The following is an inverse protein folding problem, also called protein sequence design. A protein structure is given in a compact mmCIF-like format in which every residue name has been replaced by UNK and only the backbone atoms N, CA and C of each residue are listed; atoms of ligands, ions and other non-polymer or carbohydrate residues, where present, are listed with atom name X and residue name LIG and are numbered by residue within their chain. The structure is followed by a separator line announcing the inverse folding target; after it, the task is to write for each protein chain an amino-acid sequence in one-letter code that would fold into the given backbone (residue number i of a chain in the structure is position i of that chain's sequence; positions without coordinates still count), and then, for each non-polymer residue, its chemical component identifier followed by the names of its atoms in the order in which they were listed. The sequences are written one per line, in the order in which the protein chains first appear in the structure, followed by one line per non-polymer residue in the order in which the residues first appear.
data_IF_855112633749
#
_entry.id   IF_855112633749
#
_cell.length_a   1.000
_cell.length_b   1.000
_cell.length_c   1.000
_cell.angle_alpha   90.00
_cell.angle_beta   90.00
_cell.angle_gamma   90.00
#
_symmetry.space_group_name_H-M   'P 1'
#
loop_
_entity.id
_entity.type
_entity.pdbx_description
1 polymer ?
#
# COMPACT_ATOMS: atom_id res chain seq x y z
N UNK A 1 -6.57 -10.69 4.01
CA UNK A 1 -6.99 -10.90 2.75
C UNK A 1 -5.96 -10.20 1.69
N UNK A 2 -5.88 -11.72 0.69
CA UNK A 2 -5.18 -11.65 -0.29
C UNK A 2 -6.28 -10.93 -1.70
N UNK A 3 -5.69 -9.64 -1.83
CA UNK A 3 -6.83 -9.03 -3.37
C UNK A 3 -5.16 -9.43 -4.63
N UNK A 4 -6.12 -10.46 -5.02
CA UNK A 4 -5.52 -11.15 -6.49
C UNK A 4 -6.32 -9.86 -7.72
N UNK A 5 -5.33 -9.06 -8.35
CA UNK A 5 -6.15 -7.99 -9.43
C UNK A 5 -5.97 -8.87 -10.34
N UNK A 6 -6.02 -9.66 -11.06
CA UNK A 6 -5.79 -10.54 -12.34
C UNK A 6 -6.32 -9.53 -13.16
N UNK A 7 -5.74 -8.20 -13.80
CA UNK A 7 -6.25 -7.59 -15.08
C UNK A 7 -6.07 -8.42 -16.71
N UNK A 8 -6.42 -9.60 -16.58
CA UNK A 8 -7.07 -10.14 -18.00
C UNK A 8 -8.27 -9.72 -18.77
N UNK A 9 -7.76 -9.04 -19.61
CA UNK A 9 -8.49 -8.67 -20.72
C UNK A 9 -8.69 -9.47 -21.84
N UNK A 10 -9.80 -10.69 -21.54
CA UNK A 10 -10.26 -11.80 -22.31
C UNK A 10 -11.89 -11.52 -22.39
N UNK A 11 -12.11 -11.66 -23.66
CA UNK A 11 -13.58 -11.19 -23.74
C UNK A 11 -14.12 -12.86 -24.19
N UNK A 12 -15.40 -13.43 -23.44
CA UNK A 12 -16.13 -14.58 -24.03
C UNK A 12 -15.82 -15.47 -23.10
N UNK A 13 -16.35 -15.91 -21.86
CA UNK A 13 -17.22 -16.92 -21.65
C UNK A 13 -17.66 -17.19 -20.27
N UNK A 14 -19.24 -17.40 -19.85
CA UNK A 14 -19.75 -17.25 -18.76
C UNK A 14 -19.32 -18.70 -18.27
N UNK A 15 -18.74 -18.80 -16.91
CA UNK A 15 -18.47 -19.71 -16.01
C UNK A 15 -19.40 -19.70 -14.89
N UNK A 16 -20.62 -20.38 -14.61
CA UNK A 16 -21.70 -20.13 -13.67
C UNK A 16 -20.53 -21.06 -12.50
N UNK A 17 -20.55 -20.32 -11.64
CA UNK A 17 -19.76 -20.65 -10.03
C UNK A 17 -20.85 -21.50 -9.31
N UNK A 18 -20.99 -22.41 -8.97
CA UNK A 18 -22.32 -22.49 -8.36
C UNK A 18 -21.32 -22.90 -6.76
N UNK A 19 -20.91 -21.86 -5.87
CA UNK A 19 -19.98 -22.39 -4.62
C UNK A 19 -21.46 -23.02 -3.05
N UNK A 20 -21.17 -24.12 -3.23
CA UNK A 20 -22.07 -24.67 -1.96
C UNK A 20 -21.72 -24.15 -0.85
N UNK A 21 -22.87 -23.30 -0.37
CA UNK A 21 -22.79 -22.35 0.61
C UNK A 21 -22.09 -23.03 1.94
N UNK A 22 -22.59 -24.33 1.97
CA UNK A 22 -21.93 -25.16 3.48
C UNK A 22 -20.89 -24.83 3.17
N UNK A 23 -19.56 -25.34 2.60
CA UNK A 23 -18.17 -25.12 2.67
C UNK A 23 -17.73 -23.81 2.87
N UNK A 24 -18.52 -22.96 2.75
CA UNK A 24 -18.30 -21.57 3.08
C UNK A 24 -18.14 -21.18 4.97
N UNK A 25 -19.15 -21.31 5.46
CA UNK A 25 -19.40 -21.81 7.17
C UNK A 25 -18.25 -22.42 7.65
N UNK A 26 -18.06 -23.57 7.37
CA UNK A 26 -17.00 -24.48 7.51
C UNK A 26 -15.25 -23.58 7.81
N UNK A 27 -15.23 -23.37 6.75
CA UNK A 27 -13.71 -22.08 6.38
C UNK A 27 -13.74 -21.15 7.15
N UNK A 28 -15.05 -20.22 6.99
CA UNK A 28 -15.10 -19.01 8.08
C UNK A 28 -14.86 -19.51 9.87
N UNK A 29 -15.76 -19.98 10.08
CA UNK A 29 -15.37 -20.90 11.50
C UNK A 29 -14.16 -21.37 11.82
N UNK A 30 -13.53 -22.11 11.02
CA UNK A 30 -12.06 -22.17 11.14
C UNK A 30 -11.01 -21.53 11.38
N UNK A 31 -11.26 -20.22 10.33
CA UNK A 31 -10.06 -18.93 10.27
C UNK A 31 -10.45 -17.75 11.41
N UNK A 32 -11.91 -17.87 11.78
CA UNK A 32 -12.41 -16.91 12.67
C UNK A 32 -12.16 -17.60 14.39
N UNK A 33 -12.17 -19.01 14.76
CA UNK A 33 -11.42 -19.48 15.47
C UNK A 33 -10.33 -20.26 16.07
N UNK A 34 -9.28 -19.77 14.74
CA UNK A 34 -8.32 -20.25 15.13
C UNK A 34 -6.87 -18.80 15.70
N UNK A 35 -6.20 -19.06 16.31
CA UNK A 35 -5.44 -17.95 17.06
C UNK A 35 -4.73 -17.06 15.99
N UNK A 36 -4.94 -15.54 15.70
CA UNK A 36 -4.25 -15.05 14.69
C UNK A 36 -2.48 -14.90 14.87
N UNK A 37 -2.01 -15.53 13.94
CA UNK A 37 -1.11 -15.62 14.02
C UNK A 37 -0.10 -14.96 13.31
N UNK A 38 -0.80 -13.11 12.89
CA UNK A 38 0.03 -11.98 12.67
C UNK A 38 -0.08 -11.42 14.04
N UNK A 39 -0.86 -11.61 15.02
CA UNK A 39 -1.42 -10.49 15.96
C UNK A 39 0.16 -10.58 16.86
N UNK A 40 1.49 -10.01 16.36
CA UNK A 40 2.26 -9.68 16.85
C UNK A 40 2.68 -8.35 16.38
N UNK A 41 3.38 -7.39 17.91
CA UNK A 41 4.25 -5.92 17.60
C UNK A 41 5.67 -6.10 17.30
N UNK A 42 6.17 -5.65 16.26
CA UNK A 42 7.67 -5.27 15.99
C UNK A 42 7.84 -4.55 17.14
N UNK A 43 9.50 -4.69 17.67
CA UNK A 43 9.34 -3.43 18.86
C UNK A 43 11.03 -3.08 18.29
N UNK A 44 10.02 -1.96 17.06
CA UNK A 44 11.31 -0.96 16.46
C UNK A 44 10.95 0.62 16.97
N UNK A 45 11.71 1.53 17.34
CA UNK A 45 11.65 2.74 17.68
C UNK A 45 11.34 3.50 16.64
N UNK A 46 10.05 4.17 16.77
CA UNK A 46 9.36 4.66 15.37
C UNK A 46 9.50 6.19 15.83
N UNK A 47 9.53 7.08 14.62
CA UNK A 47 9.37 8.72 14.14
C UNK A 47 7.75 8.69 14.02
N UNK A 48 7.27 9.26 15.09
CA UNK A 48 5.77 9.69 15.11
C UNK A 48 5.18 11.43 14.47
N UNK A 49 4.53 11.35 14.14
CA UNK A 49 4.11 13.25 14.27
C UNK A 49 2.66 13.06 14.84
N UNK A 50 2.33 14.35 15.77
CA UNK A 50 0.95 14.57 16.64
C UNK A 50 -0.20 14.09 16.07
N UNK A 51 -0.70 13.85 16.70
CA UNK A 51 -2.80 13.29 16.15
C UNK A 51 -3.34 14.84 15.81
N UNK A 52 -3.90 14.42 14.92
CA UNK A 52 -4.79 15.23 14.57
C UNK A 52 -4.82 15.55 12.80
N UNK A 53 -5.34 15.82 12.36
CA UNK A 53 -5.27 16.58 10.66
C UNK A 53 -5.42 17.74 10.78
N UNK A 54 -4.58 18.78 10.05
CA UNK A 54 -4.69 19.85 9.86
C UNK A 54 -3.55 19.99 8.18
N UNK A 55 -3.53 21.72 7.56
CA UNK A 55 -2.26 21.67 6.76
C UNK A 55 -1.29 21.58 7.27
N UNK A 56 -0.70 22.29 8.76
CA UNK A 56 0.26 21.67 9.02
C UNK A 56 0.99 20.49 9.37
N UNK A 57 0.22 19.20 9.40
CA UNK A 57 0.90 17.85 9.63
C UNK A 57 0.65 17.79 8.17
N UNK A 58 0.41 17.84 6.75
CA UNK A 58 0.45 17.76 5.65
C UNK A 58 1.91 17.94 5.70
N UNK A 59 1.87 19.16 5.47
CA UNK A 59 3.80 19.55 5.72
C UNK A 59 4.62 19.10 5.57
N UNK A 60 4.13 18.48 7.11
CA UNK A 60 5.18 17.58 7.91
C UNK A 60 5.22 16.29 7.45
N UNK A 61 4.50 15.69 6.51
CA UNK A 61 4.05 14.75 5.78
C UNK A 61 5.04 14.78 4.65
N UNK A 62 4.45 15.82 3.94
CA UNK A 62 5.08 16.29 2.78
C UNK A 62 7.25 16.69 2.64
N UNK A 63 7.13 16.97 4.13
CA UNK A 63 8.71 17.14 4.14
C UNK A 63 9.76 16.13 4.57
N UNK A 64 9.16 15.45 5.54
CA UNK A 64 9.53 13.99 5.75
C UNK A 64 10.07 13.42 4.95
N UNK A 65 8.53 13.33 3.59
CA UNK A 65 8.98 12.51 2.59
C UNK A 65 10.24 13.16 1.34
N UNK A 66 10.16 14.16 1.92
CA UNK A 66 11.21 14.98 1.13
C UNK A 66 10.23 15.31 -0.52
N UNK A 67 8.90 15.56 -0.50
CA UNK A 67 8.55 15.86 -1.76
C UNK A 67 8.32 17.44 -2.78
N UNK A 68 8.71 17.16 -3.90
CA UNK A 68 8.56 18.29 -4.31
C UNK A 68 7.42 19.56 -4.42
N UNK A 69 7.29 20.50 -4.31
CA UNK A 69 6.48 21.25 -4.19
C UNK A 69 5.18 20.90 -5.06
N UNK A 70 5.06 20.66 -5.69
CA UNK A 70 4.00 20.10 -6.51
C UNK A 70 2.50 19.01 -6.32
N UNK A 71 3.74 18.05 -5.38
CA UNK A 71 3.22 16.88 -5.08
C UNK A 71 2.71 17.31 -3.35
N UNK A 72 3.32 18.53 -2.63
CA UNK A 72 2.67 18.99 -1.39
C UNK A 72 1.17 20.35 -1.98
N UNK A 73 1.45 20.79 -3.09
CA UNK A 73 0.23 21.50 -3.78
C UNK A 73 -0.96 20.46 -3.63
N UNK A 74 -0.47 19.32 -4.66
CA UNK A 74 -1.36 18.03 -4.83
C UNK A 74 -2.26 17.84 -3.21
N UNK A 75 -1.51 17.52 -2.38
CA UNK A 75 -1.74 17.03 -1.05
C UNK A 75 -2.96 18.46 0.04
N UNK A 76 -2.31 19.33 -0.17
CA UNK A 76 -3.63 20.29 0.24
C UNK A 76 -4.76 21.01 -0.83
N UNK A 77 -5.00 20.70 -2.02
CA UNK A 77 -5.65 20.76 -2.90
C UNK A 77 -6.47 19.74 -2.55
N UNK A 78 -6.18 18.49 -2.27
CA UNK A 78 -7.31 17.34 -1.55
C UNK A 78 -7.85 17.39 -0.59
N UNK A 79 -7.20 17.88 0.64
CA UNK A 79 -7.05 18.41 2.10
C UNK A 79 -8.34 19.47 2.01
N UNK A 80 -8.30 21.09 1.95
CA UNK A 80 -8.96 21.50 1.52
C UNK A 80 -10.15 21.19 0.69
N UNK A 81 -10.12 20.23 -0.50
CA UNK A 81 -11.53 19.59 -0.68
C UNK A 81 -12.46 18.58 -0.09
N UNK A 82 -11.29 17.92 0.78
CA UNK A 82 -11.89 16.47 1.69
C UNK A 82 -12.96 17.50 3.00
N UNK A 83 -12.01 18.69 3.47
CA UNK A 83 -12.69 19.72 4.32
C UNK A 83 -14.64 20.03 4.01
N UNK A 84 -14.94 20.22 2.50
CA UNK A 84 -16.14 20.32 2.06
C UNK A 84 -17.05 18.94 1.83
N UNK A 85 -16.42 18.18 2.35
CA UNK A 85 -16.55 17.22 1.75
C UNK A 85 -18.26 16.27 3.33
N UNK A 86 -19.19 15.45 2.80
CA UNK A 86 -19.44 14.87 4.07
C UNK A 86 -19.25 13.52 4.16
N UNK A 87 -19.17 12.72 5.13
CA UNK A 87 -18.74 11.28 5.40
C UNK A 87 -19.95 11.01 4.73
N UNK A 88 -19.70 9.77 3.59
CA UNK A 88 -21.35 9.40 2.57
C UNK A 88 -21.48 8.30 3.92
N UNK A 89 -22.86 8.17 3.86
CA UNK A 89 -24.14 7.37 4.55
C UNK A 89 -25.04 6.03 3.91
N UNK A 90 -24.57 6.27 2.34
CA UNK A 90 -25.61 5.56 1.35
C UNK A 90 -25.39 3.99 2.24
N UNK A 91 -23.81 3.61 2.22
CA UNK A 91 -23.99 2.03 2.82
C UNK A 91 -25.18 2.10 3.84
N UNK A 92 -25.44 0.51 3.88
CA UNK A 92 -26.07 -0.08 4.88
C UNK A 92 -25.66 -0.29 6.35
N UNK A 93 -24.17 0.27 6.74
CA UNK A 93 -23.66 -0.03 7.76
C UNK A 93 -23.59 0.91 9.05
N UNK A 94 -23.61 0.00 9.97
CA UNK A 94 -23.66 1.36 11.33
C UNK A 94 -22.10 0.96 11.44
N UNK A 95 -21.70 2.38 11.22
CA UNK A 95 -20.42 2.76 11.45
C UNK A 95 -20.02 3.73 12.53
N UNK A 96 -19.45 3.62 14.04
CA UNK A 96 -19.02 4.71 14.67
C UNK A 96 -18.78 5.74 14.17
N UNK A 97 -18.60 6.84 15.00
CA UNK A 97 -18.57 8.25 14.17
C UNK A 97 -16.66 7.97 14.37
N UNK A 98 -16.01 8.22 13.45
CA UNK A 98 -14.90 8.44 13.60
C UNK A 98 -14.27 9.59 13.49
N UNK A 99 -13.57 9.51 14.65
CA UNK A 99 -12.84 10.75 15.29
C UNK A 99 -11.12 11.26 14.49
N UNK A 100 -11.41 11.80 13.63
CA UNK A 100 -9.78 12.06 12.39
C UNK A 100 -9.21 13.07 13.18
N UNK A 101 -9.66 13.76 13.93
CA UNK A 101 -8.14 13.91 15.20
C UNK A 101 -7.46 13.01 16.73
N UNK A 102 -8.26 12.45 16.67
CA UNK A 102 -7.30 11.09 17.60
C UNK A 102 -6.66 10.34 16.80
N UNK A 103 -6.37 10.34 14.71
CA UNK A 103 -5.04 9.80 14.40
C UNK A 103 -4.04 9.96 14.27
N UNK A 104 -2.91 9.60 14.24
CA UNK A 104 -0.90 9.62 13.83
C UNK A 104 -1.63 9.21 12.02
N UNK A 105 -0.99 10.39 11.76
CA UNK A 105 -1.32 10.06 10.05
C UNK A 105 0.10 9.74 9.74
N UNK A 106 0.90 9.63 10.04
CA UNK A 106 2.34 9.13 9.86
C UNK A 106 3.29 8.58 10.85
N UNK A 107 3.53 7.31 10.63
CA UNK A 107 4.34 6.77 11.70
C UNK A 107 6.05 5.99 10.92
N UNK A 108 7.03 6.01 11.11
CA UNK A 108 8.01 5.28 10.31
C UNK A 108 9.01 4.85 11.39
N UNK A 109 9.74 3.53 11.19
CA UNK A 109 10.39 3.35 11.74
C UNK A 109 11.91 4.09 11.69
N UNK A 110 12.41 4.35 13.13
CA UNK A 110 13.80 5.30 12.59
C UNK A 110 14.77 4.41 11.98
N UNK A 111 14.82 4.06 10.83
CA UNK A 111 15.98 3.03 10.54
C UNK A 111 15.93 4.69 8.77
N UNK A 112 17.26 4.55 8.61
CA UNK A 112 17.55 5.21 7.47
C UNK A 112 17.12 4.06 6.39
N UNK A 113 16.79 4.71 5.11
CA UNK A 113 16.43 3.97 3.74
C UNK A 113 18.18 3.27 3.51
N UNK A 114 17.96 1.95 3.66
CA UNK A 114 19.25 1.12 3.12
C UNK A 114 19.43 0.59 2.08
N UNK A 115 20.61 0.55 1.56
CA UNK A 115 20.92 0.10 0.21
C UNK A 115 21.10 -1.20 -0.11
N UNK A 116 20.96 -2.21 1.25
CA UNK A 116 21.21 -3.57 1.13
C UNK A 116 20.37 -4.18 2.23
N UNK A 117 20.05 -5.49 2.29
CA UNK A 117 19.51 -6.07 3.04
C UNK A 117 19.93 -6.69 4.48
N UNK A 118 21.82 -6.79 4.19
CA UNK A 118 22.30 -6.59 5.51
C UNK A 118 22.34 -5.37 6.77
N UNK A 119 21.86 -4.25 6.06
CA UNK A 119 21.94 -3.49 6.72
C UNK A 119 20.29 -2.74 7.33
N UNK A 120 19.54 -3.32 6.62
CA UNK A 120 18.40 -3.65 7.66
C UNK A 120 18.06 -4.23 8.72
N UNK A 121 17.29 -2.92 10.02
CA UNK A 121 17.37 -3.45 11.32
C UNK A 121 16.79 -4.76 11.55
N UNK A 122 17.76 -5.66 12.72
CA UNK A 122 17.68 -6.93 12.65
C UNK A 122 16.25 -7.54 13.12
N UNK A 123 15.02 -6.62 13.85
CA UNK A 123 13.97 -6.92 14.43
C UNK A 123 13.12 -6.91 13.00
N UNK A 124 13.18 -6.15 12.21
CA UNK A 124 12.43 -5.91 10.93
C UNK A 124 12.55 -7.24 10.39
N UNK A 125 13.86 -7.36 9.86
CA UNK A 125 14.06 -8.97 9.13
C UNK A 125 13.39 -9.72 9.50
N UNK A 126 13.75 -10.05 11.05
CA UNK A 126 12.91 -11.08 12.27
C UNK A 126 11.71 -10.95 11.91
N UNK A 127 10.59 -9.74 11.64
CA UNK A 127 8.98 -9.43 11.52
C UNK A 127 8.63 -9.86 9.88
N UNK A 128 9.40 -9.57 9.39
CA UNK A 128 9.53 -10.02 7.59
C UNK A 128 9.60 -11.49 7.55
N UNK A 129 10.50 -11.95 8.17
CA UNK A 129 10.72 -13.38 8.12
C UNK A 129 9.60 -14.36 8.47
N UNK A 130 9.33 -13.74 9.70
CA UNK A 130 8.12 -14.50 10.91
C UNK A 130 6.70 -14.35 9.38
N UNK A 131 6.25 -13.32 9.31
CA UNK A 131 5.48 -13.24 8.09
C UNK A 131 5.46 -13.70 6.28
N UNK A 132 6.90 -14.30 6.59
CA UNK A 132 6.90 -15.70 5.51
C UNK A 132 7.05 -14.87 4.16
N UNK A 133 7.95 -13.33 4.43
CA UNK A 133 7.89 -12.45 3.16
C UNK A 133 9.21 -12.88 2.92
N UNK A 134 9.81 -12.86 1.54
CA UNK A 134 11.53 -13.28 0.89
C UNK A 134 11.84 -11.87 0.46
N UNK A 135 12.38 -11.13 1.36
CA UNK A 135 12.93 -10.11 1.30
C UNK A 135 14.62 -10.29 0.47
N UNK A 136 15.12 -11.10 0.83
CA UNK A 136 16.39 -11.45 0.49
C UNK A 136 16.12 -12.21 -1.42
N UNK A 137 16.44 -11.30 -2.25
CA UNK A 137 16.68 -12.31 -3.38
C UNK A 137 17.41 -13.47 -3.54
N UNK A 138 18.30 -13.78 -2.53
CA UNK A 138 18.67 -15.09 -2.29
C UNK A 138 17.48 -16.29 -1.83
N UNK A 139 16.54 -15.75 -1.20
CA UNK A 139 15.81 -16.60 -1.00
C UNK A 139 14.41 -16.62 -2.16
N UNK A 140 14.50 -15.65 -2.81
CA UNK A 140 13.73 -15.73 -4.11
C UNK A 140 13.57 -16.74 -5.04
N UNK A 141 13.20 -18.06 -4.73
CA UNK A 141 13.11 -19.01 -5.75
C UNK A 141 11.73 -19.02 -6.23
N UNK A 142 10.89 -17.90 -5.96
CA UNK A 142 9.67 -18.02 -5.88
C UNK A 142 9.67 -17.10 -7.24
N UNK A 143 10.81 -16.88 -7.78
CA UNK A 143 10.68 -15.25 -9.47
C UNK A 143 9.62 -14.33 -8.90
N UNK A 144 9.36 -13.50 -8.34
CA UNK A 144 8.31 -13.10 -7.00
C UNK A 144 9.37 -11.49 -6.83
N UNK A 145 9.63 -10.45 -7.22
CA UNK A 145 9.99 -9.32 -6.78
C UNK A 145 8.90 -8.36 -5.94
N UNK A 146 9.40 -7.84 -4.52
CA UNK A 146 8.61 -7.52 -3.36
C UNK A 146 8.97 -6.15 -3.23
N UNK A 147 7.93 -5.32 -2.70
CA UNK A 147 8.14 -4.35 -2.35
C UNK A 147 7.45 -4.14 -0.75
N UNK A 148 8.04 -4.13 0.57
CA UNK A 148 7.93 -4.59 1.57
C UNK A 148 7.62 -2.69 2.76
N UNK A 149 6.69 -2.59 2.94
CA UNK A 149 5.96 -1.57 3.73
C UNK A 149 6.02 -1.38 4.97
N UNK A 150 6.55 -0.78 5.51
CA UNK A 150 5.97 -1.16 7.26
C UNK A 150 5.78 0.59 7.95
N UNK A 151 4.59 0.75 8.22
CA UNK A 151 3.89 1.52 8.34
C UNK A 151 3.91 2.49 7.28
N UNK A 152 4.72 3.65 7.60
CA UNK A 152 4.42 5.02 6.38
C UNK A 152 5.58 4.29 5.33
N UNK A 153 6.74 3.70 5.52
CA UNK A 153 7.61 3.66 4.61
C UNK A 153 8.00 2.48 3.90
N UNK A 154 8.11 2.36 2.88
CA UNK A 154 9.39 1.42 2.13
C UNK A 154 9.86 0.92 2.74
N UNK A 155 10.73 -0.71 3.34
CA UNK A 155 11.86 -0.57 3.72
C UNK A 155 12.92 -1.38 2.87
N UNK A 156 11.84 -2.59 2.14
CA UNK A 156 13.19 -2.84 0.90
C UNK A 156 12.25 -2.76 -0.41
N UNK A 157 12.73 -3.36 -1.35
CA UNK A 157 12.54 -3.24 -2.92
C UNK A 157 13.23 -4.55 -3.57
N UNK A 158 13.12 -5.60 -3.94
CA UNK A 158 13.40 -6.17 -4.54
C UNK A 158 13.39 -6.04 -6.03
N UNK A 159 14.58 -6.92 -6.46
CA UNK A 159 15.08 -7.08 -8.13
C UNK A 159 14.74 -5.58 -8.95
N UNK A 160 14.76 -4.57 -8.26
CA UNK A 160 14.67 -3.33 -9.04
C UNK A 160 15.89 -3.48 -10.43
N UNK A 161 16.74 -3.72 -10.56
CA UNK A 161 18.07 -3.93 -11.80
C UNK A 161 17.25 -4.64 -12.91
N UNK A 162 17.22 -5.52 -12.30
CA UNK A 162 16.12 -7.05 -12.99
C UNK A 162 15.27 -6.77 -14.21
N UNK A 163 14.38 -5.61 -13.36
CA UNK A 163 13.25 -5.09 -13.97
C UNK A 163 13.81 -3.98 -14.85
N UNK A 164 14.47 -3.56 -14.35
CA UNK A 164 14.99 -2.13 -15.07
C UNK A 164 15.46 -2.15 -16.44
N UNK A 165 16.38 -4.06 -16.65
CA UNK A 165 16.89 -4.16 -18.04
C UNK A 165 15.41 -4.35 -18.91
N UNK A 166 14.50 -4.74 -18.67
CA UNK A 166 13.33 -4.95 -19.67
C UNK A 166 12.13 -3.14 -19.63
N UNK A 167 12.59 -2.14 -18.89
CA UNK A 167 12.66 -0.91 -18.71
C UNK A 167 11.14 -0.93 -17.83
N UNK A 168 10.95 -2.28 -17.08
CA UNK A 168 9.92 -2.15 -15.87
C UNK A 168 10.37 -1.53 -14.66
N UNK A 169 9.73 -0.24 -13.93
CA UNK A 169 9.48 0.39 -13.33
C UNK A 169 9.15 -0.42 -11.95
N UNK A 170 9.45 -0.83 -10.34
CA UNK A 170 8.71 -1.04 -9.56
C UNK A 170 9.93 -0.55 -8.16
N UNK A 171 9.27 0.35 -7.44
CA UNK A 171 9.42 1.01 -6.31
C UNK A 171 8.77 1.26 -5.15
N UNK A 172 9.17 1.96 -4.05
CA UNK A 172 8.00 2.73 -3.59
C UNK A 172 7.11 4.07 -4.41
N UNK A 173 6.16 4.50 -3.86
CA UNK A 173 5.63 6.01 -4.40
C UNK A 173 6.39 6.98 -4.09
N UNK A 174 7.20 7.02 -3.29
CA UNK A 174 8.13 8.21 -2.31
C UNK A 174 9.01 8.06 -3.34
N UNK A 175 9.73 7.56 -3.92
CA UNK A 175 10.60 7.15 -4.78
C UNK A 175 10.50 7.19 -6.00
N UNK A 176 9.72 7.19 -6.68
CA UNK A 176 9.07 7.59 -7.98
C UNK A 176 8.32 8.66 -7.96
N UNK A 177 7.96 9.85 -7.04
CA UNK A 177 7.83 11.14 -6.81
C UNK A 177 9.27 11.65 -7.16
N UNK A 178 10.99 11.49 -6.69
CA UNK A 178 11.71 11.70 -6.51
C UNK A 178 12.27 11.68 -7.79
N UNK A 179 12.28 10.19 -8.49
CA UNK A 179 13.60 9.62 -9.05
C UNK A 179 11.97 9.61 -11.10
N UNK A 180 11.29 9.55 -10.76
CA UNK A 180 10.31 9.91 -11.70
C UNK A 180 9.20 10.75 -11.65
N UNK A 181 9.49 12.07 -11.55
CA UNK A 181 8.45 12.87 -11.19
C UNK A 181 7.47 13.31 -12.39
N UNK A 182 7.88 12.89 -14.08
CA UNK A 182 7.18 12.90 -14.86
C UNK A 182 5.80 11.59 -15.04
N UNK A 183 6.42 10.72 -14.73
CA UNK A 183 5.20 9.69 -14.71
C UNK A 183 4.22 9.40 -13.66
N UNK A 184 4.52 10.06 -12.74
CA UNK A 184 3.82 10.17 -11.49
C UNK A 184 2.64 11.64 -11.96
N UNK A 185 3.24 12.60 -11.82
CA UNK A 185 2.10 13.76 -12.77
C UNK A 185 1.12 13.72 -13.61
N UNK A 186 1.80 12.52 -14.82
CA UNK A 186 1.12 12.21 -15.94
C UNK A 186 -0.35 11.04 -15.42
N UNK A 187 -0.04 10.07 -14.45
CA UNK A 187 -1.42 9.11 -14.03
C UNK A 187 -1.54 9.54 -12.65
N UNK A 188 -1.04 10.52 -11.77
CA UNK A 188 -1.84 10.54 -10.33
C UNK A 188 -3.02 10.99 -10.31
N UNK A 189 -3.89 10.12 -9.68
CA UNK A 189 -5.07 11.20 -9.70
C UNK A 189 -6.16 10.89 -11.07
N UNK A 190 -5.31 10.26 -12.22
CA UNK A 190 -6.59 10.08 -13.26
C UNK A 190 -6.91 9.14 -13.39
N UNK A 191 -7.18 7.91 -12.26
CA UNK A 191 -8.13 6.81 -12.33
C UNK A 191 -9.21 7.30 -11.36
N UNK A 192 -8.70 8.00 -10.19
CA UNK A 192 -9.21 7.97 -8.54
C UNK A 192 -8.98 9.04 -8.79
N UNK A 193 -9.19 10.49 -9.15
CA UNK A 193 -8.93 11.74 -8.47
C UNK A 193 -9.55 12.29 -7.35
N UNK A 194 -8.61 13.12 -6.67
CA UNK A 194 -8.84 13.71 -5.09
C UNK A 194 -10.28 13.97 -4.61
N UNK A 195 -11.10 14.35 -5.98
CA UNK A 195 -12.83 14.58 -5.55
C UNK A 195 -13.85 13.54 -6.09
N UNK A 196 -13.22 12.33 -6.35
CA UNK A 196 -13.82 11.39 -6.81
C UNK A 196 -15.05 11.15 -5.46
N UNK A 197 -14.60 10.67 -4.17
CA UNK A 197 -15.23 10.98 -3.00
C UNK A 197 -14.43 11.14 -1.85
N UNK A 198 -15.48 11.09 -0.98
CA UNK A 198 -14.40 11.58 0.68
C UNK A 198 -12.74 10.99 1.08
N UNK A 199 -13.24 9.50 0.88
CA UNK A 199 -11.99 8.80 1.01
C UNK A 199 -11.01 8.66 0.61
N UNK A 200 -11.21 8.91 -0.78
CA UNK A 200 -10.25 9.61 -2.07
C UNK A 200 -9.93 10.77 -1.79
N UNK A 201 -9.98 11.92 -1.47
CA UNK A 201 -10.34 13.23 -0.80
C UNK A 201 -8.88 12.90 0.12
N UNK A 202 -9.35 12.53 1.36
CA UNK A 202 -8.32 12.00 2.28
C UNK A 202 -6.84 11.77 2.25
N UNK A 203 -7.18 9.88 1.18
CA UNK A 203 -6.03 9.12 0.91
C UNK A 203 -5.10 10.57 0.04
N UNK A 204 -5.33 11.03 -0.27
CA UNK A 204 -4.85 12.08 -1.07
C UNK A 204 -4.12 13.00 -0.86
N UNK A 205 -4.99 13.45 0.23
CA UNK A 205 -4.40 14.57 1.31
C UNK A 205 -2.79 13.80 2.17
N UNK A 206 -3.18 12.51 2.82
CA UNK A 206 -2.12 11.85 3.96
C UNK A 206 -1.74 10.49 3.24
N UNK A 207 -2.16 10.21 1.87
CA UNK A 207 -1.01 8.81 2.01
C UNK A 207 0.43 8.87 2.11
N UNK A 208 1.13 8.32 2.73
CA UNK A 208 2.62 8.11 3.19
C UNK A 208 3.49 7.04 2.34
N UNK A 209 2.97 6.14 1.86
CA UNK A 209 3.63 5.22 0.78
C UNK A 209 2.59 4.40 0.10
N UNK A 210 3.13 3.39 -0.65
CA UNK A 210 2.99 2.45 -1.67
C UNK A 210 3.53 2.06 -2.30
N UNK A 211 2.93 1.10 -3.35
CA UNK A 211 4.10 1.00 -4.64
C UNK A 211 3.60 1.87 -6.18
N UNK A 212 5.03 1.68 -6.70
CA UNK A 212 4.58 2.50 -7.95
C UNK A 212 5.17 1.58 -9.33
N UNK A 213 4.57 1.10 -10.19
CA UNK A 213 4.64 0.21 -11.49
C UNK A 213 4.36 0.94 -12.73
N UNK A 214 5.47 0.53 -13.32
CA UNK A 214 5.56 0.94 -14.75
C UNK A 214 5.92 0.06 -15.61
N UNK A 215 5.15 -0.55 -16.43
CA UNK A 215 4.71 -1.17 -17.78
C UNK A 215 4.95 -0.47 -18.86
N UNK A 216 6.48 -0.71 -19.90
CA UNK A 216 6.57 -0.33 -20.81
C UNK A 216 5.65 -1.02 -22.06
N UNK A 217 5.25 -0.03 -23.13
CA UNK A 217 4.31 -0.90 -24.15
C UNK A 217 4.91 -2.07 -24.88
N UNK A 218 3.92 -3.10 -25.16
CA UNK A 218 4.46 -4.35 -25.47
C UNK A 218 5.67 -5.20 -24.46
N UNK A 219 5.74 -4.86 -23.29
CA UNK A 219 6.57 -5.64 -22.60
C UNK A 219 5.44 -6.66 -21.48
N UNK A 220 6.65 -7.63 -21.54
CA UNK A 220 5.54 -8.58 -20.52
C UNK A 220 6.44 -8.88 -19.23
N UNK A 221 5.86 -8.42 -18.27
CA UNK A 221 7.11 -8.12 -16.88
C UNK A 221 7.33 -9.65 -16.64
N UNK A 222 9.31 -10.03 -16.42
CA UNK A 222 9.18 -11.13 -16.58
C UNK A 222 8.98 -12.05 -15.27
N UNK A 223 8.66 -11.14 -14.20
CA UNK A 223 8.19 -12.02 -12.59
C UNK A 223 6.84 -11.41 -12.22
N UNK A 224 6.17 -11.90 -11.36
CA UNK A 224 5.51 -11.37 -10.60
C UNK A 224 5.91 -10.05 -9.63
N UNK A 225 5.17 -9.59 -9.48
CA UNK A 225 5.51 -8.18 -8.39
C UNK A 225 4.28 -8.39 -7.14
N UNK A 226 4.91 -8.21 -5.98
CA UNK A 226 4.28 -8.08 -4.81
C UNK A 226 4.57 -6.73 -3.78
N UNK A 227 3.56 -6.35 -3.73
CA UNK A 227 3.97 -5.25 -2.07
C UNK A 227 3.11 -5.82 -0.88
N UNK A 228 3.93 -5.66 0.21
CA UNK A 228 3.30 -6.16 1.71
C UNK A 228 3.38 -5.40 2.64
N UNK A 229 2.29 -4.97 3.01
CA UNK A 229 1.77 -3.76 4.17
C UNK A 229 1.82 -4.46 5.69
N UNK A 230 2.66 -3.47 6.37
CA UNK A 230 2.69 -3.96 7.60
C UNK A 230 2.61 -3.12 8.77
N UNK A 231 0.86 -2.88 8.93
CA UNK A 231 0.85 -1.90 9.71
C UNK A 231 1.09 -2.37 11.78
N UNK A 232 1.84 -0.94 12.45
CA UNK A 232 2.53 -1.82 13.75
C UNK A 232 2.12 -0.67 14.60
N UNK A 233 2.13 0.34 14.45
CA UNK A 233 1.66 0.83 15.89
C UNK A 233 0.14 0.89 16.14
N UNK A 234 -0.52 1.11 16.89
CA UNK A 234 -1.37 1.30 17.75
C UNK A 234 -2.13 3.05 17.57
N UNK A 235 -3.23 2.86 16.94
CA UNK A 235 -4.07 4.47 16.31
C UNK A 235 -3.29 5.01 15.31
N UNK A 236 -2.61 4.58 14.73
CA UNK A 236 -1.82 4.74 13.55
C UNK A 236 -2.61 4.52 12.15
N UNK A 237 -3.19 5.91 11.52
CA UNK A 237 -3.60 5.46 10.00
C UNK A 237 -2.63 4.85 9.21
N UNK A 238 -2.64 3.64 8.60
CA UNK A 238 -1.74 3.85 7.46
C UNK A 238 -2.73 4.11 6.23
N UNK A 239 -2.21 5.11 5.58
CA UNK A 239 -2.64 5.83 3.68
C UNK A 239 -2.07 5.14 2.81
N UNK A 240 -1.92 4.29 2.02
CA UNK A 240 -1.33 3.61 1.19
C UNK A 240 -1.91 4.27 -0.59
N UNK A 241 -1.05 4.20 -1.09
CA UNK A 241 -1.51 4.46 -2.75
C UNK A 241 -0.12 3.72 -3.44
N UNK A 242 -0.89 3.22 -4.09
CA UNK A 242 -0.23 2.09 -5.10
C UNK A 242 -0.92 2.73 -6.67
N UNK A 243 0.22 2.91 -7.44
CA UNK A 243 -0.15 3.53 -9.12
C UNK A 243 0.28 2.43 -9.89
N UNK A 244 -0.56 1.82 -10.37
CA UNK A 244 0.20 0.78 -11.40
C UNK A 244 0.03 1.14 -12.84
N UNK A 245 0.53 1.30 -13.60
CA UNK A 245 0.85 1.62 -15.13
C UNK A 245 1.11 1.02 -16.31
N UNK A 246 0.20 0.31 -17.02
CA UNK A 246 0.76 -0.66 -17.94
C UNK A 246 0.28 0.00 -19.43
N UNK A 247 1.24 -0.05 -20.16
CA UNK A 247 1.03 0.45 -21.53
C UNK A 247 0.39 -0.35 -22.51
N UNK A 248 0.02 0.30 -23.69
CA UNK A 248 -0.52 -0.81 -24.88
C UNK A 248 0.45 -2.04 -25.34
N UNK A 249 -0.45 -3.44 -25.12
CA UNK A 249 -0.23 -4.97 -24.89
C UNK A 249 1.02 -5.10 -23.75
N UNK A 250 1.16 -4.09 -22.34
CA UNK A 250 2.05 -4.76 -21.61
C UNK A 250 0.93 -5.81 -20.62
N UNK A 251 1.86 -6.62 -20.20
CA UNK A 251 1.72 -7.32 -19.44
C UNK A 251 2.03 -7.43 -17.72
N UNK A 252 1.57 -7.68 -16.57
CA UNK A 252 2.22 -7.33 -15.69
C UNK A 252 0.36 -8.58 -14.47
N UNK A 253 1.51 -9.09 -13.63
CA UNK A 253 0.89 -10.20 -12.29
C UNK A 253 1.04 -9.34 -11.13
N UNK A 254 0.51 -8.60 -9.95
CA UNK A 254 0.31 -7.60 -8.90
C UNK A 254 -0.04 -8.19 -7.81
N UNK A 255 0.27 -8.69 -6.85
CA UNK A 255 -0.68 -9.19 -5.33
C UNK A 255 0.05 -7.97 -4.51
N UNK A 256 -0.96 -7.72 -3.67
CA UNK A 256 -1.17 -6.74 -2.67
C UNK A 256 -1.34 -7.46 -1.29
N UNK A 257 -0.82 -7.30 -0.21
CA UNK A 257 -1.22 -8.20 0.63
C UNK A 257 -1.02 -6.62 2.28
N UNK A 258 -2.01 -7.03 2.94
CA UNK A 258 -1.92 -6.30 4.51
C UNK A 258 -1.88 -7.05 5.37
N UNK A 259 -1.22 -6.77 6.40
CA UNK A 259 -1.63 -7.61 7.94
C UNK A 259 -0.92 -5.94 9.33
N UNK A 260 -2.08 -6.69 9.96
CA UNK A 260 -1.86 -5.50 11.79
C UNK A 260 -1.76 -6.34 12.59
N UNK A 261 -1.27 -5.91 13.73
CA UNK A 261 -1.07 -6.86 15.14
C UNK A 261 -2.96 -7.42 15.25
N UNK A 262 -3.52 -6.75 15.11
CA UNK A 262 -5.44 -7.11 15.47
C UNK A 262 -5.25 -7.47 14.03
N UNK A 263 -6.81 -8.44 14.78
CA UNK A 263 -7.53 -8.50 13.09
C UNK A 263 -8.60 -7.20 12.23
N UNK A 264 -8.21 -7.16 11.28
CA UNK A 264 -8.97 -6.26 10.15
C UNK A 264 -10.08 -6.91 10.23
N UNK A 265 -11.16 -6.38 10.33
CA UNK A 265 -12.45 -7.01 9.57
C UNK A 265 -12.58 -5.88 8.36
N UNK A 266 -11.83 -6.91 7.31
CA UNK A 266 -12.02 -6.16 5.86
C UNK A 266 -13.16 -6.62 5.16
N UNK A 267 -14.10 -7.48 5.75
CA UNK A 267 -15.49 -8.11 5.60
C UNK A 267 -16.27 -7.22 5.71
N UNK A 268 -16.75 -5.97 6.06
CA UNK A 268 -17.60 -5.09 6.05
C UNK A 268 -17.46 -3.94 4.99
N UNK A 269 -16.52 -3.83 3.95
CA UNK A 269 -16.13 -3.29 3.23
C UNK A 269 -16.72 -3.29 2.35
#
# INVERSE_FOLDING_TARGET
MIIIVRLALNLGSSCNFQVSIGFMDNIIEEVTGSEYKYGFVTNVETDTIGKGLNEEVIRIISAKKEEPDWMLEFRLKAYRHWLTMKMPRWAQLDIPEINYQDIVYYAAPKQKETKSWEEVDPELKATFDKLGIPLSEQMALSGMAVDAVMDSVSVKTTFKDTLAERGVIFCSFSEAVKNHPDLVRKYLGTVVPYHDNYFAALNSAVFSDGSFVYIPKGVRCPMELSTYFRINARNTGQFERTLIVAEDEAYVSYLEGCTAPQRLSLIHI
#
